data_IF_922909430552
#
_entry.id   IF_922909430552
#
_cell.length_a   1.000
_cell.length_b   1.000
_cell.length_c   1.000
_cell.angle_alpha   90.00
_cell.angle_beta   90.00
_cell.angle_gamma   90.00
#
_symmetry.space_group_name_H-M   'P 1'
#
loop_
_entity.id
_entity.type
_entity.pdbx_description
1 polymer ?
#
# COMPACT_ATOMS: atom_id res chain seq x y z
N UNK A 1 -25.91 0.39 24.62
CA UNK A 1 -25.70 0.48 22.83
C UNK A 1 -24.82 1.62 22.70
N UNK A 2 -23.77 1.83 23.12
CA UNK A 2 -22.30 2.81 22.68
C UNK A 2 -21.31 2.35 23.12
N UNK A 3 -20.78 1.75 22.08
CA UNK A 3 -19.63 1.04 21.82
C UNK A 3 -18.86 0.65 20.32
N UNK A 4 -19.39 1.76 19.36
CA UNK A 4 -18.55 1.99 17.99
C UNK A 4 -17.87 2.87 17.94
N UNK A 5 -17.57 3.65 18.34
CA UNK A 5 -16.71 4.64 18.05
C UNK A 5 -15.48 5.07 18.86
N UNK A 6 -15.28 3.98 19.31
CA UNK A 6 -13.35 3.91 19.77
C UNK A 6 -12.57 2.72 19.21
N UNK A 7 -12.82 2.08 17.84
CA UNK A 7 -11.87 1.81 17.58
C UNK A 7 -11.13 2.15 15.85
N UNK A 8 -9.91 3.10 16.53
CA UNK A 8 -9.46 3.60 15.46
C UNK A 8 -9.49 2.78 13.97
N UNK A 9 -9.83 3.47 12.90
CA UNK A 9 -9.09 2.25 12.11
C UNK A 9 -7.56 2.32 11.63
N UNK A 10 -7.86 0.61 11.79
CA UNK A 10 -6.16 0.35 11.55
C UNK A 10 -5.60 0.35 9.87
N UNK A 11 -4.50 1.29 10.23
CA UNK A 11 -3.64 1.43 8.68
C UNK A 11 -2.77 0.70 9.04
N UNK A 12 -2.67 -0.06 7.42
CA UNK A 12 -1.71 -1.34 7.45
C UNK A 12 -0.83 -1.00 6.46
N UNK A 13 0.47 -0.89 6.67
CA UNK A 13 1.82 -0.23 5.79
C UNK A 13 2.48 -0.94 5.95
N UNK A 14 3.29 -1.08 4.98
CA UNK A 14 4.73 -2.46 4.89
C UNK A 14 5.73 -1.49 5.11
N UNK A 15 6.06 0.13 4.54
CA UNK A 15 7.27 0.64 5.11
C UNK A 15 7.28 1.07 6.51
N UNK A 16 5.64 1.20 7.37
CA UNK A 16 6.13 1.42 8.71
C UNK A 16 6.39 0.00 9.18
N UNK A 17 5.97 -1.02 8.89
CA UNK A 17 6.55 -2.49 9.39
C UNK A 17 7.83 -2.35 9.27
N UNK A 18 8.40 -2.18 7.85
CA UNK A 18 10.21 -2.03 7.51
C UNK A 18 10.52 -1.49 8.79
N UNK A 19 10.24 -0.34 8.96
CA UNK A 19 10.95 0.74 9.89
C UNK A 19 11.12 0.21 11.23
N UNK A 20 9.67 -0.22 11.89
CA UNK A 20 9.66 -1.04 12.46
C UNK A 20 10.81 -2.08 13.42
N UNK A 21 10.44 -3.10 12.56
CA UNK A 21 11.79 -4.20 12.23
C UNK A 21 12.69 -4.26 12.20
N UNK A 22 13.19 -3.56 11.28
CA UNK A 22 14.85 -2.70 10.98
C UNK A 22 14.99 -0.84 10.97
N UNK A 23 15.18 -0.52 11.70
CA UNK A 23 15.39 1.20 11.17
C UNK A 23 16.17 1.66 10.61
N UNK A 24 17.58 0.73 10.78
CA UNK A 24 18.75 1.14 10.41
C UNK A 24 18.63 0.21 8.73
N UNK A 25 17.87 -0.55 8.18
CA UNK A 25 17.80 -1.00 6.85
C UNK A 25 17.03 -1.74 6.69
N UNK A 26 16.13 -0.89 6.39
CA UNK A 26 14.48 -1.04 5.87
C UNK A 26 14.70 -1.85 4.59
N UNK A 27 15.89 -2.04 3.85
CA UNK A 27 15.56 -2.62 2.71
C UNK A 27 15.74 -4.25 2.64
N UNK A 28 16.74 -4.45 3.93
CA UNK A 28 17.09 -6.05 4.55
C UNK A 28 16.07 -6.48 4.85
N UNK A 29 14.91 -6.10 5.44
CA UNK A 29 13.60 -6.52 5.84
C UNK A 29 12.31 -6.45 5.00
N UNK A 30 12.20 -5.00 4.02
CA UNK A 30 11.32 -5.13 3.14
C UNK A 30 10.44 -5.96 2.63
N UNK A 31 10.73 -7.17 1.99
CA UNK A 31 9.98 -8.37 1.71
C UNK A 31 9.51 -9.46 2.70
N UNK A 32 9.79 -9.24 3.65
CA UNK A 32 9.20 -9.55 5.48
C UNK A 32 7.84 -9.22 5.69
N UNK A 33 7.99 -7.79 5.51
CA UNK A 33 7.25 -6.50 5.81
C UNK A 33 6.20 -6.42 5.04
N UNK A 34 6.70 -7.04 3.80
CA UNK A 34 5.47 -6.55 2.46
C UNK A 34 4.55 -8.15 3.24
N UNK A 35 4.99 -9.32 3.58
CA UNK A 35 4.39 -10.80 3.71
C UNK A 35 3.45 -9.65 5.38
N UNK A 36 3.83 -9.41 6.18
CA UNK A 36 3.58 -9.12 7.09
C UNK A 36 2.27 -8.22 7.21
N UNK A 37 2.60 -7.29 6.28
CA UNK A 37 0.68 -6.73 5.88
C UNK A 37 0.09 -6.96 5.53
N UNK A 38 0.44 -8.03 4.47
CA UNK A 38 -0.72 -8.91 3.45
C UNK A 38 -1.16 -9.56 4.84
N UNK A 39 -0.57 -10.37 5.79
CA UNK A 39 -1.21 -11.38 6.60
C UNK A 39 -2.02 -10.29 7.20
N UNK A 40 -1.51 -9.33 7.99
CA UNK A 40 -2.41 -8.13 8.30
C UNK A 40 -3.93 -8.26 7.72
N UNK A 41 -3.76 -7.13 6.81
CA UNK A 41 -4.68 -7.54 6.44
C UNK A 41 -5.98 -8.51 5.60
N UNK A 42 -5.39 -9.71 6.03
CA UNK A 42 -6.17 -10.71 5.60
C UNK A 42 -6.87 -11.16 6.92
N UNK A 43 -6.19 -10.72 8.29
CA UNK A 43 -6.16 -11.01 9.56
C UNK A 43 -7.61 -10.44 9.71
N UNK A 44 -7.44 -8.77 9.62
CA UNK A 44 -9.06 -7.93 9.76
C UNK A 44 -9.73 -8.08 8.56
N UNK A 45 -9.64 -8.70 7.50
CA UNK A 45 -10.65 -8.70 6.70
C UNK A 45 -11.72 -10.10 7.06
N UNK A 46 -11.03 -11.45 7.60
CA UNK A 46 -11.30 -12.31 8.18
C UNK A 46 -12.03 -12.00 9.53
N UNK A 47 -11.99 -11.18 10.48
CA UNK A 47 -12.61 -10.32 11.51
C UNK A 47 -13.57 -9.75 11.19
N UNK A 48 -13.99 -9.33 10.21
CA UNK A 48 -14.71 -8.09 9.86
C UNK A 48 -14.66 -6.90 10.24
N UNK A 49 -13.33 -6.72 10.05
CA UNK A 49 -12.87 -5.23 11.34
C UNK A 49 -12.71 -4.48 9.82
N UNK A 50 -13.14 -3.29 9.77
CA UNK A 50 -12.61 -1.96 9.31
C UNK A 50 -11.40 -1.75 9.31
N UNK A 51 -9.95 -1.41 8.20
CA UNK A 51 -9.20 -0.72 8.14
C UNK A 51 -8.85 -0.68 6.87
N UNK A 52 -7.67 0.40 6.90
CA UNK A 52 -7.26 1.10 5.67
C UNK A 52 -5.55 0.49 5.54
N UNK A 53 -5.29 0.47 4.03
CA UNK A 53 -3.63 -0.11 3.85
C UNK A 53 -3.37 0.57 2.38
N UNK A 54 -1.62 1.37 2.23
CA UNK A 54 -1.60 1.96 1.71
C UNK A 54 -0.72 1.07 0.32
N UNK A 55 -0.82 1.15 -0.73
CA UNK A 55 -0.12 0.19 -1.16
C UNK A 55 0.21 1.63 -2.98
N UNK A 56 1.47 0.84 -3.82
CA UNK A 56 1.66 1.43 -5.06
C UNK A 56 1.39 0.94 -6.06
N UNK A 57 -0.46 0.46 -6.52
CA UNK A 57 -0.87 -0.57 -6.77
C UNK A 57 -0.43 -0.94 -7.55
N UNK A 58 1.45 -1.38 -7.66
CA UNK A 58 1.82 -2.38 -9.05
C UNK A 58 2.04 -3.88 -8.30
N UNK A 59 1.79 -4.15 -7.64
CA UNK A 59 1.31 -5.35 -7.24
C UNK A 59 -0.56 -5.98 -7.68
N UNK A 60 -0.08 -6.90 -8.49
CA UNK A 60 -1.62 -7.47 -9.16
C UNK A 60 -2.32 -8.36 -7.37
N UNK A 61 -1.66 -8.73 -6.71
CA UNK A 61 -2.57 -9.60 -5.52
C UNK A 61 -3.62 -8.61 -5.02
N UNK A 62 -3.27 -7.25 -4.63
CA UNK A 62 -4.60 -6.62 -4.28
C UNK A 62 -5.95 -6.43 -4.99
N UNK A 63 -5.44 -7.12 -6.39
CA UNK A 63 -7.03 -6.98 -6.67
C UNK A 63 -7.73 -8.65 -6.21
N UNK A 64 -6.96 -9.55 -6.21
CA UNK A 64 -7.96 -10.65 -5.67
C UNK A 64 -7.94 -10.47 -4.47
N UNK A 65 -7.79 -9.57 -3.71
CA UNK A 65 -7.94 -9.39 -2.07
C UNK A 65 -9.47 -8.62 -1.66
N UNK A 66 -9.54 -7.74 -2.95
CA UNK A 66 -10.40 -7.02 -3.04
C UNK A 66 -11.85 -7.24 -3.08
N UNK A 67 -11.86 -8.17 -4.31
CA UNK A 67 -12.99 -9.11 -4.74
C UNK A 67 -13.29 -10.29 -3.56
N UNK A 68 -12.08 -10.67 -2.60
CA UNK A 68 -12.45 -11.38 -1.35
C UNK A 68 -13.42 -10.78 -0.24
N UNK A 69 -12.77 -9.41 -0.25
CA UNK A 69 -13.18 -8.42 0.98
C UNK A 69 -14.76 -7.87 0.48
N UNK A 70 -15.10 -7.50 -0.86
CA UNK A 70 -16.61 -7.48 -1.50
C UNK A 70 -17.37 -8.20 -0.79
N UNK A 71 -16.84 -9.94 -1.48
CA UNK A 71 -17.77 -11.09 -1.38
C UNK A 71 -18.24 -11.13 0.38
N UNK A 72 -17.12 -10.98 0.53
CA UNK A 72 -17.54 -10.51 2.50
C UNK A 72 -18.34 -9.38 2.96
N UNK A 73 -18.95 -9.03 1.98
CA UNK A 73 -19.92 -7.28 2.49
C UNK A 73 -19.03 -6.10 3.12
N UNK A 74 -17.79 -5.79 2.17
CA UNK A 74 -17.00 -5.03 2.52
C UNK A 74 -17.70 -3.57 1.81
N UNK A 75 -17.59 -2.80 1.90
CA UNK A 75 -17.37 -1.47 1.13
C UNK A 75 -16.35 -0.68 0.69
N UNK A 76 -15.22 -0.73 -0.27
CA UNK A 76 -14.11 -0.09 -0.49
C UNK A 76 -14.30 1.35 -0.86
N UNK A 77 -13.27 1.58 -0.32
CA UNK A 77 -12.85 3.32 -1.01
C UNK A 77 -11.73 3.11 -1.30
N UNK A 78 -11.16 3.69 -2.44
CA UNK A 78 -10.28 3.32 -3.17
C UNK A 78 -9.49 5.23 -3.82
N UNK A 79 -8.40 5.60 -3.11
CA UNK A 79 -7.97 6.48 -3.43
C UNK A 79 -6.64 6.72 -4.37
N UNK A 80 -6.70 7.05 -5.31
CA UNK A 80 -5.30 7.06 -6.17
C UNK A 80 -4.72 7.80 -6.68
N UNK A 81 -3.61 8.53 -6.41
CA UNK A 81 -2.55 9.65 -6.57
C UNK A 81 -1.91 9.95 -6.75
N UNK A 82 -1.49 10.02 -8.35
CA UNK A 82 -0.56 10.03 -9.26
C UNK A 82 -0.01 10.89 -9.22
N UNK A 83 1.20 11.09 -9.66
CA UNK A 83 2.50 12.88 -10.52
C UNK A 83 2.09 12.72 -11.87
N UNK A 84 2.22 13.75 -12.74
CA UNK A 84 2.17 14.04 -14.11
C UNK A 84 2.94 13.04 -14.71
N UNK A 85 4.03 13.05 -14.38
CA UNK A 85 5.10 12.01 -14.96
C UNK A 85 5.81 10.75 -14.18
N UNK A 86 6.94 9.96 -14.67
CA UNK A 86 7.74 9.08 -13.90
C UNK A 86 8.87 10.09 -13.58
N UNK A 87 9.05 10.86 -14.27
CA UNK A 87 10.53 11.91 -13.76
C UNK A 87 9.90 12.68 -12.51
N UNK A 88 9.15 13.27 -12.64
CA UNK A 88 8.44 14.25 -11.04
C UNK A 88 8.90 13.17 -10.23
N UNK A 89 8.17 11.86 -10.09
CA UNK A 89 8.79 10.79 -9.13
C UNK A 89 10.02 10.58 -8.53
N UNK A 90 11.32 10.47 -9.88
CA UNK A 90 12.17 10.15 -9.78
C UNK A 90 13.00 11.52 -9.14
N UNK A 91 12.52 12.09 -9.47
CA UNK A 91 13.44 13.42 -8.63
C UNK A 91 12.69 13.82 -7.91
N UNK A 92 11.56 13.54 -7.32
CA UNK A 92 10.96 13.75 -5.82
C UNK A 92 11.49 12.63 -4.76
N UNK A 93 12.04 11.38 -4.58
CA UNK A 93 12.72 10.74 -4.39
C UNK A 93 14.25 11.02 -4.31
N UNK A 94 14.79 11.69 -5.32
CA UNK A 94 16.25 12.25 -5.11
C UNK A 94 16.40 13.30 -3.93
N UNK A 95 15.12 14.16 -4.37
CA UNK A 95 14.79 15.28 -3.37
C UNK A 95 15.23 14.68 -1.90
N UNK A 96 14.16 13.80 -1.34
CA UNK A 96 14.21 13.08 -0.54
C UNK A 96 15.51 12.20 0.24
N UNK A 97 16.18 12.01 -1.04
CA UNK A 97 17.14 11.27 -0.36
C UNK A 97 18.92 12.63 -0.33
N UNK A 98 18.78 13.36 -0.92
CA UNK A 98 18.97 14.83 -0.75
C UNK A 98 18.82 15.33 0.60
N UNK A 99 17.89 14.98 1.38
CA UNK A 99 17.20 15.48 2.99
C UNK A 99 18.01 13.99 3.91
N UNK A 100 18.37 13.20 3.40
CA UNK A 100 18.44 11.88 4.19
C UNK A 100 17.49 10.94 4.74
N UNK A 101 16.63 11.31 3.44
CA UNK A 101 15.44 10.22 3.61
C UNK A 101 15.87 8.26 2.52
N UNK A 102 15.06 7.51 2.62
CA UNK A 102 15.44 6.36 1.85
C UNK A 102 15.75 6.25 0.34
N UNK A 103 16.35 5.68 -0.02
CA UNK A 103 16.71 5.87 -1.48
C UNK A 103 15.62 4.54 -2.08
N UNK A 104 15.42 4.94 -3.53
CA UNK A 104 14.67 3.98 -4.40
C UNK A 104 15.33 3.37 -5.27
N UNK A 105 15.38 2.68 -6.48
CA UNK A 105 16.10 2.42 -7.62
C UNK A 105 15.44 2.91 -8.07
N UNK A 106 16.09 4.24 -9.28
CA UNK A 106 14.99 4.57 -10.65
C UNK A 106 14.17 3.89 -11.43
N UNK A 107 14.85 2.74 -11.98
CA UNK A 107 14.54 1.96 -12.49
C UNK A 107 12.77 0.71 -11.75
N UNK A 108 13.59 1.02 -10.60
CA UNK A 108 11.95 0.52 -9.80
C UNK A 108 10.88 1.53 -9.08
N UNK A 109 11.12 2.82 -9.05
CA UNK A 109 10.32 3.81 -9.31
C UNK A 109 9.19 4.12 -10.31
N UNK A 110 9.83 4.15 -11.58
CA UNK A 110 9.49 4.08 -13.13
C UNK A 110 8.96 2.97 -13.17
N UNK A 111 9.21 1.67 -13.13
CA UNK A 111 8.06 0.41 -13.11
C UNK A 111 6.65 0.40 -11.96
N UNK A 112 7.10 1.10 -10.97
CA UNK A 112 6.09 0.99 -10.11
C UNK A 112 5.15 2.18 -10.42
N UNK A 113 5.68 3.44 -10.80
CA UNK A 113 4.86 4.28 -11.93
C UNK A 113 3.77 3.95 -12.92
N UNK A 114 4.25 2.97 -13.71
CA UNK A 114 3.46 2.93 -14.67
C UNK A 114 2.85 1.80 -14.89
N UNK A 115 3.09 0.98 -13.32
CA UNK A 115 2.22 -0.56 -13.55
C UNK A 115 1.01 -0.29 -12.67
N UNK A 116 1.52 0.68 -11.95
CA UNK A 116 0.00 1.19 -10.64
C UNK A 116 -1.23 2.20 -11.46
N UNK A 117 -0.21 2.61 -12.43
CA UNK A 117 -1.66 3.35 -13.32
C UNK A 117 -2.27 2.49 -13.74
N UNK A 118 -1.44 1.67 -14.63
CA UNK A 118 -2.57 0.37 -15.31
C UNK A 118 -2.92 -0.25 -14.83
N UNK A 119 -2.52 -0.85 -13.52
CA UNK A 119 -3.58 -1.48 -12.73
C UNK A 119 -4.72 -0.49 -12.29
N UNK A 120 -4.60 0.42 -12.01
CA UNK A 120 -6.18 1.33 -11.92
C UNK A 120 -6.82 1.99 -12.83
N UNK A 121 -6.35 1.86 -14.17
CA UNK A 121 -7.26 2.48 -15.03
C UNK A 121 -7.89 0.77 -15.44
N UNK A 122 -7.46 -0.23 -15.50
CA UNK A 122 -7.59 -1.82 -16.18
C UNK A 122 -8.58 -2.20 -14.97
N UNK A 123 -8.39 -1.87 -13.58
CA UNK A 123 -8.89 -3.02 -12.61
C UNK A 123 -9.16 -2.15 -11.70
N UNK A 124 -10.09 -0.64 -11.95
CA UNK A 124 -10.17 0.34 -10.65
C UNK A 124 -11.94 -0.37 -10.83
N UNK A 125 -12.47 -0.71 -11.40
CA UNK A 125 -14.11 -1.36 -11.36
C UNK A 125 -13.71 -2.42 -10.07
N UNK A 126 -12.73 -3.02 -10.01
CA UNK A 126 -13.04 -4.25 -9.59
C UNK A 126 -12.66 -3.82 -7.71
N UNK A 127 -12.53 -2.48 -7.85
CA UNK A 127 -12.80 -1.65 -5.99
C UNK A 127 -14.10 -0.94 -6.26
N UNK A 128 -15.08 -1.24 -7.27
CA UNK A 128 -16.18 -0.53 -7.53
C UNK A 128 -17.38 -1.45 -7.20
#
# INVERSE_FOLDING_TARGET
MLSSLDNPLEFVNADIIAAELNPNNVDAVAVGASRLMLERINTLSRRGRDFAFETTLAARTFAKFLRECKANGYRINLVYVWLESAELAVSRVAKRVASGGHNIPENIIRRRYERGRDNFVSRRSEAS
#
